data_IF_692097658757
#
_entry.id   IF_692097658757
#
_cell.length_a   1.000
_cell.length_b   1.000
_cell.length_c   1.000
_cell.angle_alpha   90.00
_cell.angle_beta   90.00
_cell.angle_gamma   90.00
#
_symmetry.space_group_name_H-M   'P 1'
#
loop_
_entity.id
_entity.type
_entity.pdbx_description
1 polymer ?
#
# COMPACT_ATOMS: atom_id res chain seq x y z
N UNK A 1 -10.67 13.94 -55.77
CA UNK A 1 -10.18 13.29 -56.88
C UNK A 1 -9.85 12.32 -56.26
N UNK A 2 -11.08 11.09 -57.08
CA UNK A 2 -10.48 10.72 -58.58
C UNK A 2 -9.11 9.81 -58.79
N UNK A 3 -9.31 8.51 -58.91
CA UNK A 3 -10.01 7.56 -59.70
C UNK A 3 -9.93 5.86 -59.43
N UNK A 4 -10.50 5.32 -59.05
CA UNK A 4 -11.32 4.23 -60.68
C UNK A 4 -10.79 3.84 -61.63
N UNK A 5 -11.34 2.45 -61.91
CA UNK A 5 -11.12 1.74 -62.79
C UNK A 5 -9.59 0.22 -62.37
N UNK A 6 -10.09 -0.57 -62.97
CA UNK A 6 -10.79 -1.54 -63.98
C UNK A 6 -10.64 -3.16 -64.11
N UNK A 7 -11.89 -3.94 -63.45
CA UNK A 7 -12.75 -4.59 -64.71
C UNK A 7 -12.64 -5.24 -65.80
N UNK A 8 -12.87 -6.41 -66.15
CA UNK A 8 -12.86 -7.65 -66.98
C UNK A 8 -11.40 -8.40 -67.71
N UNK A 9 -12.40 -9.28 -67.52
CA UNK A 9 -12.92 -10.12 -68.70
C UNK A 9 -12.25 -11.74 -68.56
N UNK A 10 -12.76 -12.52 -68.71
CA UNK A 10 -13.79 -13.34 -69.70
C UNK A 10 -13.77 -14.87 -69.00
N UNK A 11 -14.43 -15.60 -69.07
CA UNK A 11 -15.41 -16.05 -69.97
C UNK A 11 -14.97 -16.97 -71.07
N UNK A 12 -15.04 -18.23 -71.15
CA UNK A 12 -14.94 -19.18 -72.27
C UNK A 12 -15.00 -20.92 -71.70
N UNK A 13 -15.93 -21.66 -71.79
CA UNK A 13 -16.66 -22.32 -72.98
C UNK A 13 -16.35 -23.67 -72.82
N UNK A 14 -16.56 -24.48 -72.64
CA UNK A 14 -17.62 -25.47 -73.35
C UNK A 14 -17.18 -26.56 -72.62
N UNK A 15 -18.20 -27.66 -72.62
CA UNK A 15 -19.18 -29.13 -73.24
C UNK A 15 -18.26 -29.80 -73.82
N UNK A 16 -18.47 -31.19 -73.33
CA UNK A 16 -18.70 -32.16 -74.27
C UNK A 16 -18.96 -33.45 -73.15
N UNK A 17 -20.09 -33.75 -73.36
CA UNK A 17 -21.26 -34.75 -73.97
C UNK A 17 -20.40 -36.48 -73.92
N UNK A 18 -21.20 -37.04 -73.40
CA UNK A 18 -22.16 -38.29 -73.35
C UNK A 18 -21.45 -39.37 -73.94
N UNK A 19 -22.01 -40.53 -72.96
CA UNK A 19 -21.81 -41.66 -73.73
C UNK A 19 -21.38 -43.01 -73.38
N UNK A 20 -21.77 -44.26 -73.07
CA UNK A 20 -22.52 -44.94 -72.81
C UNK A 20 -22.70 -46.04 -71.85
N UNK A 21 -23.97 -46.59 -71.77
CA UNK A 21 -24.63 -47.59 -71.06
C UNK A 21 -23.50 -49.38 -71.39
N UNK A 22 -23.75 -49.65 -70.31
CA UNK A 22 -24.56 -51.40 -70.34
C UNK A 22 -23.64 -52.33 -69.47
N UNK A 23 -24.51 -52.88 -68.28
CA UNK A 23 -23.85 -54.28 -67.85
C UNK A 23 -24.81 -54.63 -66.57
N UNK A 24 -25.98 -54.91 -66.77
CA UNK A 24 -26.41 -55.78 -65.61
C UNK A 24 -25.33 -57.35 -64.98
N UNK A 25 -24.77 -57.26 -63.73
CA UNK A 25 -24.65 -58.33 -62.95
C UNK A 25 -25.20 -58.06 -61.74
N UNK A 26 -26.26 -58.30 -61.38
CA UNK A 26 -26.55 -58.82 -59.75
C UNK A 26 -25.56 -59.45 -59.22
N UNK A 27 -24.90 -59.39 -58.17
CA UNK A 27 -24.18 -60.09 -57.23
C UNK A 27 -23.92 -60.05 -55.96
N UNK A 28 -25.15 -60.66 -55.38
CA UNK A 28 -25.76 -60.41 -53.95
C UNK A 28 -24.29 -60.63 -53.23
N UNK A 29 -23.48 -59.77 -52.45
CA UNK A 29 -22.28 -59.95 -51.55
C UNK A 29 -22.77 -59.70 -50.41
N UNK A 30 -22.60 -60.66 -49.49
CA UNK A 30 -23.20 -60.05 -48.01
C UNK A 30 -22.31 -59.25 -47.19
N UNK A 31 -23.26 -58.79 -46.40
CA UNK A 31 -22.77 -57.75 -45.41
C UNK A 31 -21.69 -58.57 -44.28
N UNK A 32 -21.06 -58.00 -44.23
CA UNK A 32 -20.16 -57.97 -43.42
C UNK A 32 -19.73 -57.02 -42.72
N UNK A 33 -20.68 -56.43 -41.84
CA UNK A 33 -20.00 -55.63 -41.24
C UNK A 33 -19.21 -55.37 -40.19
N UNK A 34 -18.24 -54.66 -40.87
CA UNK A 34 -16.95 -54.12 -40.34
C UNK A 34 -17.15 -53.57 -39.06
N UNK A 35 -17.27 -54.08 -37.82
CA UNK A 35 -16.92 -53.17 -36.74
C UNK A 35 -15.84 -52.63 -37.11
N UNK A 36 -15.86 -51.20 -36.83
CA UNK A 36 -15.16 -51.05 -36.90
C UNK A 36 -15.15 -50.00 -35.64
N UNK A 37 -13.89 -51.24 -34.91
CA UNK A 37 -13.21 -51.14 -33.60
C UNK A 37 -12.36 -49.98 -33.69
N UNK A 38 -13.26 -48.41 -33.07
CA UNK A 38 -12.34 -47.47 -32.95
C UNK A 38 -10.95 -47.83 -32.05
N UNK A 39 -10.02 -47.55 -31.99
CA UNK A 39 -8.84 -48.00 -31.22
C UNK A 39 -9.49 -47.42 -29.66
N UNK A 40 -9.67 -48.11 -28.80
CA UNK A 40 -9.44 -47.23 -27.40
C UNK A 40 -8.40 -45.71 -27.18
N UNK A 41 -8.87 -44.61 -27.61
CA UNK A 41 -8.07 -43.85 -27.32
C UNK A 41 -7.24 -43.58 -25.59
N UNK A 42 -6.49 -44.50 -25.47
CA UNK A 42 -5.75 -44.24 -23.74
C UNK A 42 -5.38 -42.69 -23.83
N UNK A 43 -6.59 -42.01 -22.75
CA UNK A 43 -6.00 -40.51 -22.75
C UNK A 43 -5.46 -40.74 -21.54
N UNK A 44 -4.09 -40.45 -21.45
CA UNK A 44 -2.91 -39.91 -20.44
C UNK A 44 -3.57 -38.90 -19.53
N UNK A 45 -3.94 -39.01 -18.22
CA UNK A 45 -4.50 -38.58 -17.30
C UNK A 45 -3.47 -38.67 -16.04
N UNK A 46 -2.83 -37.21 -14.95
CA UNK A 46 -2.80 -37.06 -13.99
C UNK A 46 -3.91 -36.87 -13.07
N UNK A 47 -3.44 -37.63 -11.75
CA UNK A 47 -4.46 -37.22 -10.57
C UNK A 47 -4.49 -37.60 -9.92
N UNK A 48 -5.06 -36.80 -9.00
CA UNK A 48 -4.76 -36.54 -7.55
C UNK A 48 -6.12 -37.40 -6.50
N UNK A 49 -5.24 -37.57 -5.03
CA UNK A 49 -6.81 -37.95 -4.06
C UNK A 49 -7.51 -36.64 -3.88
N UNK A 50 -7.97 -36.36 -3.53
CA UNK A 50 -8.91 -35.36 -2.98
C UNK A 50 -8.67 -35.48 -0.92
N UNK A 51 -8.43 -34.70 -0.69
CA UNK A 51 -8.07 -34.29 0.80
C UNK A 51 -8.53 -33.56 1.66
N UNK A 52 -8.53 -32.80 2.74
CA UNK A 52 -8.91 -31.67 3.63
C UNK A 52 -7.72 -31.14 3.43
N UNK A 53 -7.19 -30.10 3.23
CA UNK A 53 -5.96 -29.66 3.69
C UNK A 53 -6.08 -27.58 3.64
N UNK A 54 -5.23 -27.34 4.34
CA UNK A 54 -4.86 -25.89 4.55
C UNK A 54 -5.33 -24.93 3.16
N UNK A 55 -6.35 -24.30 3.12
CA UNK A 55 -6.69 -23.29 2.49
C UNK A 55 -5.94 -21.99 2.29
N UNK A 56 -4.95 -21.57 1.57
CA UNK A 56 -4.51 -20.15 1.89
C UNK A 56 -5.27 -19.22 1.01
N UNK A 57 -6.09 -18.47 1.40
CA UNK A 57 -6.86 -17.34 0.80
C UNK A 57 -6.21 -16.13 0.26
N UNK A 58 -6.33 -15.59 -1.25
CA UNK A 58 -5.14 -14.74 -1.54
C UNK A 58 -6.24 -13.71 -2.09
N UNK A 59 -6.28 -12.56 -1.24
CA UNK A 59 -6.80 -10.78 -1.54
C UNK A 59 -5.93 -10.64 -1.88
N UNK A 60 -6.38 -9.77 -3.55
CA UNK A 60 -5.11 -8.56 -4.26
C UNK A 60 -6.06 -7.12 -4.17
N UNK A 61 -4.80 -6.81 -3.37
CA UNK A 61 -5.48 -5.10 -3.68
C UNK A 61 -4.00 -4.50 -4.43
N UNK A 62 -4.61 -3.45 -4.72
CA UNK A 62 -3.56 -2.14 -5.19
C UNK A 62 -3.31 -1.08 -3.86
N UNK A 63 -2.27 -0.43 -3.79
CA UNK A 63 -2.51 0.70 -2.55
C UNK A 63 -1.41 1.96 -3.24
N UNK A 64 -1.02 2.86 -2.18
CA UNK A 64 0.36 3.09 -1.99
C UNK A 64 0.98 2.99 -0.31
N UNK A 65 2.20 2.78 -0.65
CA UNK A 65 3.47 2.79 0.32
C UNK A 65 3.40 4.56 1.01
N UNK A 66 3.01 4.56 2.07
CA UNK A 66 2.99 5.57 3.15
C UNK A 66 4.08 5.33 4.59
N UNK A 67 4.38 6.20 4.28
CA UNK A 67 5.83 6.72 5.66
C UNK A 67 4.69 6.52 7.19
N UNK A 68 5.18 5.79 7.97
CA UNK A 68 4.97 5.86 9.60
C UNK A 68 5.05 7.53 10.13
N UNK A 69 5.49 7.96 9.88
CA UNK A 69 6.44 9.21 10.42
C UNK A 69 6.73 10.36 9.20
N UNK A 70 5.56 11.96 9.08
CA UNK A 70 5.81 12.48 7.94
C UNK A 70 5.85 13.83 8.97
N UNK A 71 6.75 14.52 8.75
CA UNK A 71 6.75 15.91 9.18
C UNK A 71 7.23 17.22 7.82
N UNK A 72 6.07 17.89 7.84
CA UNK A 72 6.57 19.20 6.70
C UNK A 72 6.69 20.21 8.17
N UNK A 73 7.70 20.72 7.67
CA UNK A 73 8.85 21.97 8.74
C UNK A 73 9.15 22.73 7.88
N UNK A 74 8.28 23.58 8.78
CA UNK A 74 8.48 25.65 8.52
C UNK A 74 9.68 26.16 9.88
N UNK A 75 9.93 27.12 9.17
CA UNK A 75 10.49 28.19 10.48
C UNK A 75 8.94 28.86 11.11
N UNK A 76 9.13 29.07 12.06
CA UNK A 76 8.34 29.90 12.82
C UNK A 76 8.34 30.75 13.14
N UNK A 77 9.61 31.79 12.03
CA UNK A 77 9.99 33.25 12.00
C UNK A 77 9.82 33.78 10.49
N UNK A 78 9.54 34.61 10.26
CA UNK A 78 10.13 35.12 8.33
C UNK A 78 11.50 35.64 8.65
N UNK A 79 12.34 34.94 7.97
CA UNK A 79 12.96 36.13 7.52
C UNK A 79 14.19 35.45 6.33
N UNK A 80 15.50 35.75 6.17
CA UNK A 80 16.26 35.40 5.01
C UNK A 80 17.30 33.90 5.50
N UNK A 81 16.92 32.90 4.84
CA UNK A 81 17.71 32.09 4.58
C UNK A 81 19.31 32.36 4.53
N UNK A 82 19.71 32.14 5.68
CA UNK A 82 21.46 32.54 6.10
C UNK A 82 22.31 31.13 5.41
N UNK A 83 21.66 29.90 5.83
CA UNK A 83 22.47 28.63 5.34
C UNK A 83 21.30 27.12 5.47
N UNK A 84 21.66 26.43 4.52
CA UNK A 84 20.75 25.24 4.61
C UNK A 84 22.36 23.98 4.72
N UNK A 85 22.11 22.89 5.67
CA UNK A 85 23.12 22.24 5.76
C UNK A 85 22.97 20.48 5.40
N UNK A 86 21.96 20.67 4.60
CA UNK A 86 20.93 19.50 3.94
C UNK A 86 20.73 19.55 2.85
N UNK A 87 20.53 18.42 1.88
CA UNK A 87 19.57 18.60 0.75
C UNK A 87 18.58 17.38 0.67
N UNK A 88 18.72 17.68 -0.43
CA UNK A 88 16.53 16.18 -0.79
C UNK A 88 17.76 15.08 -0.71
N UNK A 89 17.24 14.07 0.11
CA UNK A 89 17.66 12.56 -0.01
C UNK A 89 18.68 12.52 0.84
N UNK A 90 19.26 13.35 2.07
CA UNK A 90 20.12 13.05 2.84
C UNK A 90 18.96 12.60 4.05
N UNK A 91 20.19 11.43 4.86
CA UNK A 91 19.70 11.34 5.96
C UNK A 91 20.42 11.96 7.25
N UNK A 92 18.99 12.35 7.72
CA UNK A 92 18.93 13.12 8.96
C UNK A 92 19.13 12.56 10.79
N UNK A 93 19.27 12.46 11.25
CA UNK A 93 18.95 12.24 12.86
C UNK A 93 17.86 13.44 14.03
N UNK A 94 17.40 12.80 14.55
CA UNK A 94 16.57 13.52 15.14
C UNK A 94 17.63 14.48 16.03
N UNK A 95 17.37 16.11 16.06
CA UNK A 95 17.90 17.16 16.61
C UNK A 95 18.98 17.50 15.21
N UNK A 96 19.29 17.00 14.45
CA UNK A 96 20.57 17.74 13.28
C UNK A 96 19.53 19.10 12.84
N UNK A 97 20.80 20.06 12.80
CA UNK A 97 20.47 20.89 12.08
C UNK A 97 20.12 20.69 10.41
N UNK A 98 19.26 21.36 10.08
CA UNK A 98 18.78 21.50 8.25
C UNK A 98 19.27 22.58 7.72
N UNK A 99 18.33 23.80 8.34
CA UNK A 99 18.40 25.01 8.18
C UNK A 99 18.38 26.52 8.76
N UNK A 100 19.33 27.82 8.88
CA UNK A 100 18.94 28.61 9.70
C UNK A 100 18.85 30.00 8.91
N UNK A 101 17.79 30.47 9.55
CA UNK A 101 17.87 31.95 8.94
C UNK A 101 18.52 32.94 9.68
N UNK A 102 18.97 34.33 9.16
CA UNK A 102 19.83 35.27 9.70
C UNK A 102 19.37 35.71 11.54
N UNK A 103 19.54 35.44 11.62
CA UNK A 103 19.75 35.49 13.30
C UNK A 103 20.33 36.97 14.10
N UNK A 104 20.95 38.20 13.24
CA UNK A 104 20.89 39.45 13.63
C UNK A 104 20.12 40.18 14.31
N UNK A 105 18.86 40.60 13.55
CA UNK A 105 17.82 40.34 14.28
C UNK A 105 16.86 40.74 15.87
N UNK A 106 17.20 38.77 15.28
CA UNK A 106 16.49 37.91 16.79
C UNK A 106 17.52 37.75 17.83
N UNK A 107 18.78 37.83 17.89
CA UNK A 107 20.11 38.16 18.50
C UNK A 107 19.63 39.63 19.26
N UNK A 108 19.86 40.45 18.05
CA UNK A 108 19.47 41.96 19.23
C UNK A 108 18.11 42.15 19.78
N UNK A 109 17.16 41.75 19.35
CA UNK A 109 16.19 40.86 19.85
C UNK A 109 15.78 40.98 21.24
N UNK A 110 16.27 39.73 21.07
CA UNK A 110 16.67 38.79 22.68
C UNK A 110 17.92 39.57 23.70
N UNK A 111 18.76 40.15 22.88
CA UNK A 111 19.43 41.26 24.33
C UNK A 111 18.84 42.28 24.77
N UNK A 112 18.23 43.12 23.72
CA UNK A 112 17.23 43.85 24.44
C UNK A 112 15.91 43.64 24.98
N UNK A 113 15.85 42.62 25.09
CA UNK A 113 14.28 41.97 26.16
C UNK A 113 15.01 41.32 27.25
N UNK A 114 16.53 40.67 27.67
CA UNK A 114 17.42 40.31 28.73
C UNK A 114 17.57 41.75 29.45
N UNK A 115 18.25 43.12 28.88
CA UNK A 115 18.80 44.22 29.06
C UNK A 115 17.19 44.96 29.78
N UNK A 116 15.91 44.41 29.41
CA UNK A 116 15.27 45.20 29.86
C UNK A 116 14.36 44.38 31.03
N UNK A 117 14.63 43.16 31.34
CA UNK A 117 14.31 41.90 32.06
C UNK A 117 15.47 42.17 33.64
N UNK A 118 16.42 42.69 33.02
CA UNK A 118 17.36 42.76 34.40
C UNK A 118 17.08 43.89 34.78
N UNK A 119 16.90 44.83 34.18
CA UNK A 119 16.01 46.08 34.97
C UNK A 119 14.97 45.80 35.52
N UNK A 120 14.00 45.32 34.88
CA UNK A 120 13.00 45.21 35.84
C UNK A 120 12.91 43.84 37.08
N UNK A 121 13.97 43.34 37.61
CA UNK A 121 14.61 42.54 38.45
C UNK A 121 14.93 43.29 39.32
N UNK A 122 16.32 44.61 39.10
CA UNK A 122 16.43 45.57 39.99
C UNK A 122 15.09 46.22 40.49
N UNK A 123 14.28 46.41 39.46
CA UNK A 123 12.87 47.25 40.19
C UNK A 123 12.36 46.90 40.92
N UNK A 124 12.16 45.23 40.82
CA UNK A 124 11.77 44.31 42.16
C UNK A 124 12.19 44.28 43.28
N UNK A 125 13.54 44.40 42.86
CA UNK A 125 14.22 43.78 44.57
C UNK A 125 13.92 45.69 44.62
N UNK A 126 14.14 46.41 44.18
CA UNK A 126 14.12 47.71 44.86
C UNK A 126 12.31 48.01 45.72
N UNK A 127 11.06 47.91 44.99
CA UNK A 127 10.09 47.77 45.49
C UNK A 127 9.94 46.67 46.87
N UNK A 128 10.82 45.51 46.73
CA UNK A 128 10.84 44.45 48.15
C UNK A 128 11.70 45.18 49.27
N UNK A 129 12.68 46.01 48.92
CA UNK A 129 13.67 46.86 49.96
C UNK A 129 12.48 47.70 50.68
N UNK A 130 11.95 48.68 49.66
CA UNK A 130 11.18 49.60 49.98
C UNK A 130 9.65 48.86 50.59
N UNK A 131 9.13 47.46 51.24
CA UNK A 131 8.41 46.87 51.64
C UNK A 131 9.45 46.51 53.11
N UNK A 132 10.65 46.48 53.32
CA UNK A 132 10.86 46.00 54.47
C UNK A 132 11.84 44.59 54.13
N UNK A 133 11.75 43.94 53.30
CA UNK A 133 12.43 42.85 52.58
C UNK A 133 14.07 42.89 52.15
N UNK A 134 14.81 42.73 52.71
CA UNK A 134 16.41 42.73 52.06
C UNK A 134 16.21 41.23 50.51
N UNK A 135 17.10 41.68 49.73
CA UNK A 135 17.05 41.57 48.47
C UNK A 135 16.92 39.72 48.74
N UNK A 136 17.95 39.05 49.66
CA UNK A 136 18.17 37.50 50.56
C UNK A 136 16.33 36.78 50.49
N UNK A 137 16.17 37.70 51.16
CA UNK A 137 14.75 37.46 51.91
C UNK A 137 13.70 37.05 51.02
N UNK A 138 14.01 36.41 49.69
CA UNK A 138 12.84 36.45 48.82
C UNK A 138 11.83 35.35 49.32
N UNK A 139 12.23 34.09 50.13
CA UNK A 139 11.80 33.50 50.42
C UNK A 139 10.65 33.51 51.42
N UNK A 140 10.55 35.03 52.00
CA UNK A 140 10.00 35.72 53.27
C UNK A 140 8.96 36.16 53.24
N UNK A 141 8.99 36.59 51.49
CA UNK A 141 7.92 37.63 51.32
C UNK A 141 7.03 36.87 50.87
N UNK A 142 5.45 37.72 51.79
CA UNK A 142 4.08 36.90 51.60
C UNK A 142 3.81 37.03 49.90
N UNK A 143 3.22 36.42 49.59
CA UNK A 143 2.46 35.71 48.29
C UNK A 143 1.88 37.32 47.41
N UNK A 144 0.87 38.18 48.51
CA UNK A 144 0.46 38.97 48.14
C UNK A 144 1.63 40.49 48.27
N UNK A 145 2.54 40.06 48.67
CA UNK A 145 3.25 41.59 48.67
C UNK A 145 4.09 41.34 47.49
N UNK A 146 4.78 40.05 47.09
CA UNK A 146 5.67 39.66 46.23
C UNK A 146 4.65 39.97 44.47
N UNK A 147 3.33 39.35 44.81
CA UNK A 147 2.67 39.82 43.72
C UNK A 147 2.51 41.59 43.39
N UNK A 148 2.24 41.98 44.24
CA UNK A 148 2.27 43.95 44.16
C UNK A 148 3.55 44.22 43.56
N UNK A 149 4.91 43.49 44.12
CA UNK A 149 6.22 43.81 43.52
C UNK A 149 6.25 43.38 42.19
N UNK A 150 6.09 42.15 41.54
CA UNK A 150 6.28 42.04 40.28
C UNK A 150 5.22 42.56 39.44
N UNK A 151 4.04 43.12 39.67
CA UNK A 151 3.30 43.86 38.68
C UNK A 151 3.73 45.57 38.92
N UNK A 152 4.14 46.10 40.00
CA UNK A 152 5.04 46.97 40.22
C UNK A 152 6.14 47.49 39.08
N UNK A 153 6.76 46.58 39.41
CA UNK A 153 8.53 46.41 38.53
C UNK A 153 7.87 46.31 37.26
N UNK A 154 7.04 45.42 36.42
CA UNK A 154 6.81 45.21 35.22
C UNK A 154 7.44 43.86 34.95
N UNK A 155 7.54 43.22 36.08
CA UNK A 155 8.85 41.71 36.11
C UNK A 155 8.01 40.65 35.29
N UNK A 156 6.73 40.49 35.14
CA UNK A 156 6.55 39.32 34.54
C UNK A 156 6.06 39.58 33.26
N UNK A 157 5.57 41.01 32.83
CA UNK A 157 5.50 41.27 31.51
C UNK A 157 6.76 41.39 30.56
N UNK A 158 7.81 41.85 31.44
CA UNK A 158 9.39 41.88 30.69
C UNK A 158 9.72 40.00 30.39
N UNK A 159 9.31 39.69 31.61
CA UNK A 159 10.04 38.32 31.13
C UNK A 159 9.24 37.68 30.27
N UNK A 160 8.22 37.41 30.05
CA UNK A 160 7.42 36.87 29.05
C UNK A 160 7.84 37.30 27.83
N UNK A 161 8.08 38.78 27.84
CA UNK A 161 8.72 39.49 26.20
C UNK A 161 10.00 38.30 26.20
N UNK A 162 11.11 38.46 26.99
CA UNK A 162 12.22 37.68 26.47
C UNK A 162 11.40 36.18 26.38
N UNK A 163 11.05 35.38 27.23
CA UNK A 163 10.98 34.23 26.47
C UNK A 163 10.69 34.28 25.06
N UNK A 164 9.68 34.87 24.74
CA UNK A 164 9.31 35.37 23.40
C UNK A 164 10.86 35.39 22.56
N UNK A 165 11.40 36.72 22.85
CA UNK A 165 11.91 36.80 21.96
C UNK A 165 13.44 35.74 21.88
N UNK A 166 13.73 34.78 22.88
CA UNK A 166 14.39 33.33 22.78
C UNK A 166 13.94 32.56 22.11
N UNK A 167 12.50 31.98 22.43
CA UNK A 167 12.03 31.05 21.61
C UNK A 167 12.21 31.60 20.29
N UNK A 168 12.27 32.69 19.93
CA UNK A 168 12.15 32.75 18.15
C UNK A 168 13.38 32.75 17.72
N UNK A 169 14.25 33.30 18.59
CA UNK A 169 15.85 32.99 18.22
C UNK A 169 16.24 31.83 18.18
N UNK A 170 15.81 30.79 19.26
CA UNK A 170 16.28 29.24 19.00
C UNK A 170 15.47 29.02 18.03
N UNK A 171 13.96 29.19 17.50
CA UNK A 171 13.55 28.65 16.30
C UNK A 171 13.54 28.89 15.26
N UNK A 172 14.42 30.15 14.89
CA UNK A 172 15.44 30.43 13.56
C UNK A 172 16.15 29.45 13.25
N UNK A 173 16.54 28.22 14.27
CA UNK A 173 17.15 26.83 13.45
C UNK A 173 16.06 25.72 13.38
N UNK A 174 15.80 24.92 11.90
CA UNK A 174 15.44 24.35 11.50
C UNK A 174 16.36 23.00 12.09
N UNK A 175 15.44 22.43 12.60
CA UNK A 175 15.75 20.62 12.90
C UNK A 175 14.72 19.51 12.89
N UNK A 176 15.45 18.71 12.65
CA UNK A 176 14.99 17.25 12.30
C UNK A 176 14.11 16.74 13.88
N UNK A 177 12.58 16.45 13.62
CA UNK A 177 12.50 16.14 14.87
C UNK A 177 12.09 14.60 14.96
N UNK A 178 12.55 13.60 13.99
CA UNK A 178 12.87 12.38 13.93
C UNK A 178 14.22 12.08 13.10
N UNK A 179 14.81 10.82 13.07
CA UNK A 179 15.24 10.28 12.08
C UNK A 179 14.49 10.17 10.88
N UNK A 180 15.40 10.57 9.48
CA UNK A 180 14.55 10.34 8.10
C UNK A 180 15.29 10.90 7.32
N UNK A 181 14.97 10.62 6.19
CA UNK A 181 15.04 11.68 4.61
C UNK A 181 14.78 12.62 4.64
N UNK A 182 15.90 13.55 4.10
CA UNK A 182 14.81 14.60 3.56
C UNK A 182 14.24 15.26 2.06
N UNK A 183 13.13 15.27 2.24
CA UNK A 183 12.54 15.68 1.06
C UNK A 183 12.13 16.87 0.70
N UNK A 184 11.03 17.29 -0.47
CA UNK A 184 11.04 18.61 -0.47
C UNK A 184 11.29 19.89 -0.49
N UNK A 185 12.91 19.76 -0.06
CA UNK A 185 13.67 20.89 0.11
C UNK A 185 13.90 21.80 -1.11
N UNK A 186 12.86 22.50 -1.50
CA UNK A 186 13.25 23.70 -2.65
C UNK A 186 14.23 25.09 -2.62
N UNK A 187 14.08 25.36 -1.44
CA UNK A 187 14.54 26.58 -0.93
C UNK A 187 15.88 26.67 -1.15
N UNK A 188 16.44 27.93 -1.55
CA UNK A 188 18.33 28.16 -1.39
C UNK A 188 18.59 29.31 -0.47
N UNK A 189 19.77 29.43 -0.13
CA UNK A 189 20.68 30.79 0.59
C UNK A 189 20.00 31.74 0.21
N UNK A 190 19.57 33.00 0.97
CA UNK A 190 19.34 34.38 0.44
C UNK A 190 18.03 34.36 0.23
N UNK A 191 17.11 33.33 -0.15
CA UNK A 191 15.74 33.40 -0.27
C UNK A 191 15.41 33.56 1.19
N UNK A 192 13.99 34.75 0.81
CA UNK A 192 12.77 34.66 2.21
C UNK A 192 12.43 33.07 2.34
N UNK A 193 12.23 33.46 3.87
CA UNK A 193 11.34 32.06 4.34
C UNK A 193 10.59 32.50 5.00
N UNK A 194 8.82 32.04 4.99
CA UNK A 194 8.42 32.40 5.43
C UNK A 194 7.45 31.65 6.29
N UNK A 195 6.80 31.62 7.36
CA UNK A 195 6.02 31.04 8.11
C UNK A 195 4.64 30.32 7.89
N UNK A 196 4.06 30.48 7.17
CA UNK A 196 3.06 29.38 6.54
C UNK A 196 3.71 28.85 5.18
N UNK A 197 4.59 28.22 4.52
CA UNK A 197 5.41 27.63 3.46
C UNK A 197 5.71 26.53 4.26
N UNK A 198 6.00 25.57 3.75
CA UNK A 198 6.71 24.72 4.19
C UNK A 198 8.61 24.23 3.61
N UNK A 199 9.28 24.67 4.14
CA UNK A 199 10.56 24.84 3.88
C UNK A 199 11.11 23.09 3.88
N UNK A 200 10.77 22.01 4.58
CA UNK A 200 11.43 21.20 3.80
C UNK A 200 10.54 19.93 4.43
N UNK A 201 10.49 18.88 3.77
CA UNK A 201 9.58 17.32 4.54
C UNK A 201 10.63 16.61 5.15
N UNK A 202 10.43 15.70 6.31
CA UNK A 202 11.55 14.83 6.87
C UNK A 202 10.38 13.56 6.67
N UNK A 203 10.83 11.96 5.99
CA UNK A 203 10.49 11.04 5.91
C UNK A 203 11.18 10.36 6.53
N UNK A 204 10.21 9.95 7.69
CA UNK A 204 10.92 8.54 8.79
C UNK A 204 11.29 7.39 7.14
N UNK A 205 12.51 6.95 7.90
CA UNK A 205 12.68 5.67 7.61
C UNK A 205 12.17 4.79 8.43
N UNK A 206 11.56 4.39 9.00
CA UNK A 206 10.80 3.14 10.25
C UNK A 206 9.95 3.14 9.65
N UNK A 207 8.97 1.84 9.88
CA UNK A 207 7.71 1.82 9.80
C UNK A 207 6.82 2.03 8.80
N UNK A 208 7.73 1.95 7.79
CA UNK A 208 6.94 2.01 6.25
C UNK A 208 5.49 1.02 6.40
N UNK A 209 4.33 1.48 5.85
CA UNK A 209 3.09 1.46 5.74
C UNK A 209 2.68 1.43 4.57
N UNK A 210 2.00 -0.22 3.99
CA UNK A 210 0.91 -0.47 2.71
C UNK A 210 -0.53 0.22 3.34
N UNK A 211 -0.87 1.14 2.49
CA UNK A 211 -2.32 2.05 2.48
C UNK A 211 -2.87 1.31 1.51
N UNK A 212 -3.75 0.70 1.63
CA UNK A 212 -4.51 -0.15 1.01
C UNK A 212 -6.17 0.03 0.89
N UNK A 213 -7.01 -0.70 0.16
CA UNK A 213 -8.21 -0.65 0.18
C UNK A 213 -9.04 -2.66 -0.29
N UNK A 214 -9.78 -2.88 0.64
CA UNK A 214 -10.84 -4.22 0.11
C UNK A 214 -12.01 -3.92 -0.08
N UNK A 215 -12.86 -4.67 -0.48
CA UNK A 215 -14.49 -5.01 -0.44
C UNK A 215 -14.54 -4.90 0.85
N UNK A 216 -15.88 -4.60 1.38
CA UNK A 216 -16.77 -4.84 2.10
C UNK A 216 -16.67 -6.09 2.61
N UNK A 217 -17.27 -6.59 1.61
CA UNK A 217 -17.37 -8.09 1.01
C UNK A 217 -16.59 -9.06 1.42
N UNK A 218 -15.67 -8.92 1.69
CA UNK A 218 -13.98 -9.41 1.81
C UNK A 218 -13.65 -9.22 3.19
N UNK A 219 -14.25 -8.43 4.16
CA UNK A 219 -13.94 -8.10 5.47
C UNK A 219 -13.58 -9.35 6.60
N UNK A 220 -15.12 -9.91 6.20
CA UNK A 220 -14.77 -11.67 6.93
C UNK A 220 -13.21 -12.30 6.54
N UNK A 221 -12.83 -12.54 4.93
CA UNK A 221 -11.46 -12.77 5.26
C UNK A 221 -10.69 -12.56 5.32
N UNK A 222 -10.20 -11.84 6.04
CA UNK A 222 -8.74 -10.67 6.69
C UNK A 222 -8.71 -10.59 8.20
N UNK A 223 -8.21 -10.07 8.51
CA UNK A 223 -7.87 -9.76 10.24
C UNK A 223 -6.69 -9.13 10.72
N UNK A 224 -6.46 -8.04 11.54
CA UNK A 224 -5.21 -7.74 11.99
C UNK A 224 -4.53 -8.80 12.26
N UNK A 225 -2.93 -8.83 11.89
CA UNK A 225 -1.78 -9.44 12.13
C UNK A 225 -1.82 -10.87 11.03
N UNK A 226 -2.52 -10.45 9.85
CA UNK A 226 -2.67 -11.73 8.85
C UNK A 226 -1.42 -10.75 8.00
N UNK A 227 -0.78 -11.94 7.62
CA UNK A 227 0.32 -11.74 6.16
C UNK A 227 0.38 -10.96 4.81
N UNK A 228 1.22 -9.84 4.69
CA UNK A 228 0.98 -9.32 3.91
C UNK A 228 2.30 -9.44 2.62
N UNK A 229 2.13 -9.70 1.13
CA UNK A 229 3.72 -9.41 0.47
C UNK A 229 2.92 -8.24 -0.17
N UNK A 230 4.13 -7.43 -0.11
CA UNK A 230 3.88 -5.93 -0.64
C UNK A 230 4.64 -6.12 -2.23
N UNK A 231 4.31 -5.91 -3.13
CA UNK A 231 5.29 -5.65 -4.42
C UNK A 231 5.18 -4.22 -5.37
N UNK A 232 5.86 -3.43 -5.49
CA UNK A 232 6.20 -2.00 -5.90
C UNK A 232 6.08 -2.27 -7.49
N UNK A 233 5.18 -1.47 -8.03
CA UNK A 233 5.01 -1.26 -9.51
C UNK A 233 6.20 -1.25 -10.28
N UNK A 234 7.13 -0.15 -9.40
CA UNK A 234 8.47 -0.28 -10.23
C UNK A 234 9.11 -0.58 -10.27
N UNK A 235 8.78 -1.99 -9.56
CA UNK A 235 9.94 -2.96 -9.51
C UNK A 235 9.26 -4.62 -9.20
N UNK A 236 8.51 -5.21 -9.87
CA UNK A 236 7.91 -6.21 -10.19
C UNK A 236 8.42 -7.60 -8.94
N UNK A 237 10.02 -7.54 -9.37
CA UNK A 237 10.61 -8.78 -8.71
C UNK A 237 11.05 -8.71 -7.47
N UNK A 238 10.65 -7.51 -6.64
CA UNK A 238 10.88 -7.39 -5.57
C UNK A 238 9.88 -7.72 -4.16
N UNK A 239 9.65 -8.30 -3.47
CA UNK A 239 8.75 -8.61 -2.55
C UNK A 239 9.31 -8.36 -1.38
N UNK A 240 8.39 -7.53 -0.53
CA UNK A 240 7.86 -6.98 1.04
C UNK A 240 7.30 -7.94 2.09
N UNK A 241 7.50 -8.42 2.84
CA UNK A 241 6.86 -9.33 4.15
C UNK A 241 6.02 -7.58 5.00
N UNK A 242 4.90 -8.15 5.15
CA UNK A 242 4.40 -7.36 6.45
C UNK A 242 3.16 -7.97 6.83
N UNK A 243 2.54 -6.93 7.65
CA UNK A 243 1.22 -7.41 8.72
C UNK A 243 0.23 -6.44 8.56
N UNK A 244 -1.16 -6.90 8.28
CA UNK A 244 -2.02 -6.08 8.20
C UNK A 244 -1.42 -5.56 9.97
N UNK A 245 -1.68 -4.17 9.96
CA UNK A 245 -1.73 -3.42 11.27
C UNK A 245 -2.89 -3.12 12.02
N UNK A 246 -3.89 -1.62 11.12
CA UNK A 246 -5.23 -1.83 10.91
C UNK A 246 -6.10 -2.17 10.05
N UNK A 247 -7.03 -2.17 10.33
CA UNK A 247 -8.31 -2.22 9.32
C UNK A 247 -9.42 -0.67 10.02
N UNK A 248 -9.85 0.35 9.23
CA UNK A 248 -10.64 0.78 9.64
C UNK A 248 -12.21 0.66 9.69
N UNK A 249 -12.67 1.07 10.41
CA UNK A 249 -14.23 0.54 10.78
C UNK A 249 -14.93 1.36 9.92
N UNK A 250 -14.76 2.24 9.08
CA UNK A 250 -15.81 2.75 8.46
C UNK A 250 -15.67 2.35 6.18
N UNK A 251 -16.77 2.02 6.25
CA UNK A 251 -16.91 1.94 4.57
C UNK A 251 -17.27 2.87 4.18
N UNK A 252 -16.22 3.18 2.92
CA UNK A 252 -16.77 4.18 1.93
C UNK A 252 -18.00 3.92 1.41
N UNK A 253 -18.52 5.61 0.19
CA UNK A 253 -19.49 5.11 -0.56
C UNK A 253 -19.07 4.45 -1.39
N UNK A 254 -17.97 3.32 -1.60
CA UNK A 254 -18.09 2.80 -2.80
C UNK A 254 -18.03 1.54 -2.52
N UNK A 255 -18.49 1.11 -1.03
CA UNK A 255 -18.10 -0.08 -0.38
C UNK A 255 -16.94 -0.54 -0.44
N UNK A 256 -15.96 0.41 0.00
CA UNK A 256 -14.36 0.08 0.39
C UNK A 256 -13.82 0.52 2.01
N UNK A 257 -13.50 -0.44 2.38
CA UNK A 257 -12.66 -0.08 3.82
C UNK A 257 -11.22 -0.57 3.30
N UNK A 258 -10.39 0.86 4.28
CA UNK A 258 -8.99 1.11 4.05
C UNK A 258 -8.63 0.24 5.11
N UNK A 259 -6.96 -0.46 4.61
CA UNK A 259 -6.38 -1.49 5.51
C UNK A 259 -5.32 -0.96 5.52
N UNK A 260 -4.26 -0.75 6.82
CA UNK A 260 -2.93 -0.44 7.17
C UNK A 260 -2.04 -1.57 7.05
N UNK A 261 -0.79 -1.71 6.71
CA UNK A 261 -0.25 -3.06 6.71
C UNK A 261 1.35 -2.52 6.90
N UNK A 262 1.88 -3.19 8.58
CA UNK A 262 3.56 -2.53 8.54
C UNK A 262 4.38 -3.54 7.59
N UNK A 263 5.02 -2.67 6.71
CA UNK A 263 5.83 -3.54 5.41
C UNK A 263 7.67 -3.14 6.23
N UNK A 264 8.05 -4.27 6.18
CA UNK A 264 9.67 -4.27 6.39
C UNK A 264 10.45 -3.64 4.67
N UNK A 265 10.51 -2.93 4.81
CA UNK A 265 10.87 -2.01 3.07
C UNK A 265 12.47 -1.74 3.16
N UNK A 266 13.37 -1.85 4.71
CA UNK A 266 14.86 -1.42 4.51
C UNK A 266 15.46 -0.31 3.51
N UNK A 267 14.73 0.63 3.79
CA UNK A 267 14.77 1.95 2.88
C UNK A 267 14.78 2.18 1.47
N UNK A 268 14.01 0.56 0.66
CA UNK A 268 13.74 0.81 -0.23
C UNK A 268 12.72 0.82 -1.27
N UNK A 269 11.43 1.51 -0.20
CA UNK A 269 10.40 1.99 0.07
C UNK A 269 10.40 3.44 -0.01
N UNK A 270 9.74 3.87 -0.92
CA UNK A 270 9.39 5.25 -0.86
C UNK A 270 8.24 5.85 -0.84
N UNK A 271 7.80 6.91 0.24
CA UNK A 271 6.64 7.38 0.55
C UNK A 271 5.69 7.60 -1.27
N UNK A 272 4.79 7.16 -1.21
CA UNK A 272 3.89 7.51 -2.60
C UNK A 272 3.63 6.52 -3.35
N UNK A 273 5.01 5.39 -3.48
CA UNK A 273 4.74 4.35 -4.38
C UNK A 273 3.33 3.74 -4.32
N UNK A 274 3.27 3.37 -5.73
CA UNK A 274 2.16 2.55 -5.79
C UNK A 274 2.67 0.98 -6.07
N UNK A 275 1.99 0.28 -5.25
CA UNK A 275 2.22 -1.12 -4.90
C UNK A 275 1.21 -2.22 -5.42
N UNK A 276 0.95 -3.32 -5.65
CA UNK A 276 0.12 -4.64 -5.25
C UNK A 276 0.61 -4.85 -3.91
N UNK A 277 -0.63 -5.41 -3.56
CA UNK A 277 -0.92 -5.93 -1.79
C UNK A 277 -1.60 -7.07 -2.04
N UNK A 278 -0.80 -8.20 -2.00
CA UNK A 278 -1.22 -9.86 -1.83
C UNK A 278 -1.32 -10.47 -0.26
N UNK A 279 -2.93 -9.65 0.37
CA UNK A 279 -3.02 -10.64 2.00
C UNK A 279 -3.33 -12.48 1.28
N UNK A 280 -2.93 -12.61 2.38
CA UNK A 280 -2.74 -14.42 2.86
C UNK A 280 -3.07 -14.76 4.32
N UNK A 281 -4.54 -15.20 4.07
CA UNK A 281 -4.57 -15.98 5.01
C UNK A 281 -5.45 -17.44 5.01
N UNK A 282 -4.54 -18.23 6.11
CA UNK A 282 -5.05 -19.37 5.98
C UNK A 282 -6.85 -19.09 6.82
N UNK A 283 -7.82 -19.98 6.43
CA UNK A 283 -8.98 -20.53 5.89
C UNK A 283 -9.24 -21.67 6.90
N UNK A 284 -8.03 -22.48 7.24
CA UNK A 284 -8.79 -23.78 7.74
C UNK A 284 -8.80 -24.45 6.66
N UNK A 285 -8.93 -25.88 6.96
CA UNK A 285 -9.11 -27.15 6.37
C UNK A 285 -10.71 -27.45 5.31
N UNK A 286 -9.87 -27.30 4.50
CA UNK A 286 -11.03 -27.20 3.06
C UNK A 286 -11.00 -28.52 1.52
N UNK A 287 -11.83 -29.14 1.21
CA UNK A 287 -11.71 -29.39 0.23
C UNK A 287 -11.21 -28.74 -1.27
N UNK A 288 -9.88 -28.82 -1.43
CA UNK A 288 -8.99 -28.23 -2.47
C UNK A 288 -8.50 -29.05 -3.44
N UNK A 289 -9.22 -28.29 -4.48
CA UNK A 289 -8.60 -28.89 -5.95
C UNK A 289 -7.77 -27.69 -6.99
N UNK A 290 -6.53 -28.29 -7.53
CA UNK A 290 -6.40 -27.33 -8.54
C UNK A 290 -6.70 -27.24 -9.33
N UNK A 291 -6.79 -25.51 -10.24
CA UNK A 291 -7.51 -25.00 -10.76
C UNK A 291 -7.76 -25.76 -12.15
N UNK A 292 -6.88 -26.40 -12.92
CA UNK A 292 -6.55 -27.41 -13.92
C UNK A 292 -7.69 -28.64 -13.97
N UNK A 293 -7.84 -28.89 -12.83
CA UNK A 293 -8.78 -30.33 -12.22
C UNK A 293 -10.29 -29.67 -12.96
N UNK A 294 -10.48 -28.32 -13.17
CA UNK A 294 -11.92 -27.66 -13.29
C UNK A 294 -12.02 -27.87 -14.76
N UNK A 295 -13.31 -28.24 -15.44
CA UNK A 295 -13.45 -27.78 -16.55
C UNK A 295 -14.70 -27.35 -16.96
N UNK A 296 -15.07 -26.36 -17.77
CA UNK A 296 -16.07 -25.76 -18.11
C UNK A 296 -17.19 -26.76 -18.83
N UNK A 297 -18.49 -26.93 -18.81
CA UNK A 297 -19.14 -28.36 -19.59
C UNK A 297 -20.62 -27.43 -19.89
N UNK A 298 -21.11 -26.79 -20.94
CA UNK A 298 -22.35 -26.21 -20.67
C UNK A 298 -22.44 -25.65 -20.03
N UNK A 299 -21.47 -24.20 -19.54
CA UNK A 299 -21.41 -23.71 -18.58
C UNK A 299 -21.78 -24.05 -17.23
N UNK A 300 -21.63 -25.02 -17.02
CA UNK A 300 -21.28 -25.54 -15.43
C UNK A 300 -19.58 -25.61 -15.56
N UNK A 301 -19.38 -25.98 -13.90
CA UNK A 301 -18.60 -26.36 -13.64
C UNK A 301 -18.34 -27.95 -12.93
N UNK A 302 -17.23 -28.42 -14.03
CA UNK A 302 -17.27 -29.84 -13.79
C UNK A 302 -15.41 -30.53 -13.87
N UNK A 303 -15.71 -31.46 -12.23
CA UNK A 303 -14.66 -32.84 -12.00
C UNK A 303 -14.61 -33.54 -12.60
N UNK A 304 -13.77 -34.11 -13.08
CA UNK A 304 -13.72 -35.89 -13.37
C UNK A 304 -12.97 -36.79 -12.31
N UNK A 305 -13.53 -37.56 -11.88
CA UNK A 305 -12.92 -38.41 -10.60
C UNK A 305 -12.94 -39.79 -11.69
N UNK A 306 -11.48 -40.34 -11.02
CA UNK A 306 -11.59 -41.87 -11.67
C UNK A 306 -12.05 -42.99 -10.89
N UNK A 307 -12.71 -43.70 -11.52
CA UNK A 307 -13.43 -45.00 -10.62
C UNK A 307 -13.47 -46.18 -12.03
N UNK A 308 -12.69 -47.28 -11.26
CA UNK A 308 -12.72 -48.39 -12.47
C UNK A 308 -11.87 -48.52 -13.58
N UNK A 309 -11.20 -47.25 -13.74
CA UNK A 309 -10.12 -46.70 -14.68
C UNK A 309 -11.18 -46.12 -15.81
N UNK A 310 -12.65 -45.57 -15.33
CA UNK A 310 -13.26 -45.07 -16.09
C UNK A 310 -12.73 -43.77 -15.11
N UNK A 311 -13.33 -42.62 -16.20
CA UNK A 311 -13.61 -41.20 -15.66
C UNK A 311 -15.10 -40.85 -15.74
N UNK A 312 -15.48 -40.56 -14.32
CA UNK A 312 -16.52 -39.86 -14.28
C UNK A 312 -16.63 -38.60 -13.89
N UNK A 313 -17.99 -37.56 -14.85
CA UNK A 313 -17.93 -36.29 -14.41
C UNK A 313 -18.78 -36.01 -13.43
N UNK A 314 -18.51 -34.94 -12.43
CA UNK A 314 -19.31 -34.70 -11.61
C UNK A 314 -19.30 -32.94 -11.69
N UNK A 315 -20.23 -32.74 -10.89
CA UNK A 315 -20.69 -31.18 -10.88
C UNK A 315 -19.71 -30.96 -9.66
N UNK A 316 -19.22 -29.53 -9.81
CA UNK A 316 -18.84 -28.71 -8.48
C UNK A 316 -19.15 -27.45 -8.52
N UNK A 317 -19.42 -27.17 -6.82
CA UNK A 317 -19.40 -25.64 -6.94
C UNK A 317 -18.04 -25.19 -6.43
N UNK A 318 -17.57 -23.94 -6.65
CA UNK A 318 -16.20 -23.36 -6.24
C UNK A 318 -16.83 -22.23 -5.30
N UNK A 319 -16.41 -22.32 -4.50
CA UNK A 319 -16.63 -21.13 -3.14
C UNK A 319 -15.59 -20.08 -3.46
N UNK A 320 -14.29 -20.70 -2.87
CA UNK A 320 -12.90 -20.20 -2.64
C UNK A 320 -11.73 -19.95 -3.82
N UNK A 321 -11.17 -19.05 -4.35
CA UNK A 321 -10.09 -19.12 -5.29
C UNK A 321 -8.92 -18.53 -4.61
N UNK A 322 -7.28 -19.22 -4.83
CA UNK A 322 -6.50 -18.63 -4.60
C UNK A 322 -5.69 -18.67 -6.05
N UNK A 323 -4.15 -18.69 -6.10
CA UNK A 323 -3.29 -18.53 -7.92
C UNK A 323 -3.57 -19.81 -8.74
N UNK A 324 -3.66 -21.11 -7.57
CA UNK A 324 -3.36 -21.86 -8.29
C UNK A 324 -4.73 -23.15 -7.89
N UNK A 325 -5.21 -22.51 -6.44
CA UNK A 325 -6.37 -23.65 -6.29
C UNK A 325 -8.16 -23.05 -6.23
N UNK A 326 -9.12 -24.25 -6.55
CA UNK A 326 -10.30 -23.57 -5.91
C UNK A 326 -10.58 -23.97 -4.20
N UNK A 327 -11.13 -24.25 -3.54
CA UNK A 327 -11.96 -24.77 -2.65
C UNK A 327 -13.69 -25.15 -3.34
N UNK A 328 -13.81 -26.38 -3.05
CA UNK A 328 -15.19 -27.05 -3.32
C UNK A 328 -15.97 -27.27 -2.37
N UNK A 329 -17.34 -27.09 -3.09
CA UNK A 329 -18.41 -28.07 -1.78
C UNK A 329 -18.48 -29.10 -2.24
N UNK A 330 -18.69 -29.72 -0.80
CA UNK A 330 -18.57 -31.19 -0.48
C UNK A 330 -19.95 -31.88 -1.12
N UNK A 331 -20.14 -32.25 -2.26
CA UNK A 331 -21.83 -32.79 -2.88
C UNK A 331 -21.64 -34.16 -3.74
N UNK A 332 -21.17 -33.66 -4.92
CA UNK A 332 -20.88 -35.24 -5.73
C UNK A 332 -19.51 -35.83 -5.56
N UNK A 333 -18.83 -34.61 -5.02
CA UNK A 333 -17.29 -35.07 -5.11
C UNK A 333 -17.00 -35.23 -3.45
N UNK A 334 -16.35 -36.01 -2.50
CA UNK A 334 -15.84 -36.30 -1.28
C UNK A 334 -14.37 -36.55 -1.16
N UNK A 335 -14.28 -36.00 -0.22
CA UNK A 335 -12.57 -36.19 0.72
C UNK A 335 -12.33 -38.32 0.47
N UNK A 336 -11.31 -38.10 -0.35
CA UNK A 336 -10.53 -39.94 -0.78
C UNK A 336 -10.81 -40.07 -2.52
N UNK A 337 -12.08 -39.22 -2.56
CA UNK A 337 -12.08 -39.66 -4.49
C UNK A 337 -10.51 -39.59 -5.03
N UNK A 338 -10.76 -39.92 -6.44
CA UNK A 338 -9.43 -39.66 -7.18
C UNK A 338 -9.91 -38.70 -8.38
N UNK A 339 -8.93 -37.38 -8.00
CA UNK A 339 -9.46 -36.56 -8.95
C UNK A 339 -8.75 -36.16 -10.02
N UNK A 340 -9.00 -36.33 -11.71
CA UNK A 340 -8.49 -35.67 -12.80
C UNK A 340 -8.02 -34.08 -12.67
N UNK A 341 -6.68 -34.33 -12.77
CA UNK A 341 -5.79 -33.16 -12.42
C UNK A 341 -5.62 -32.06 -14.13
N UNK A 342 -4.98 -33.61 -14.80
CA UNK A 342 -4.91 -32.99 -16.40
C UNK A 342 -5.37 -33.88 -17.54
N UNK A 343 -5.31 -33.92 -18.57
CA UNK A 343 -5.64 -34.68 -19.36
C UNK A 343 -7.22 -34.90 -19.63
N UNK A 344 -8.20 -33.81 -18.84
CA UNK A 344 -9.51 -34.13 -18.95
C UNK A 344 -9.83 -32.82 -19.86
N UNK A 345 -9.00 -32.45 -20.74
CA UNK A 345 -10.23 -31.65 -21.52
C UNK A 345 -11.02 -32.64 -22.69
N UNK A 346 -9.86 -33.15 -22.79
CA UNK A 346 -10.78 -34.84 -23.89
C UNK A 346 -11.13 -35.49 -23.53
N UNK A 347 -12.25 -35.41 -22.09
CA UNK A 347 -12.74 -36.17 -21.61
C UNK A 347 -14.11 -36.47 -21.88
N UNK A 348 -14.50 -37.56 -22.33
CA UNK A 348 -16.43 -37.29 -22.61
C UNK A 348 -17.28 -37.54 -21.60
#
# INVERSE_FOLDING_TARGET
MIKTQNYRLLLCLALFVLAACSGAKKEEAADEGVATVLPDEKNEVTVMTLKRQTFNHELVSNGKVVAGGMADLRFESSGIVAQIYVKNGDRVHKGQKLAELDKFRLKNKTAQTKDALEKAKLELQDVLIGQGYAADDAAKVPDDIMQLARVKSGYDQTLSQYELAKYEEEHATLVAPFDGVVANLFSKPYNAANTSDTFCSIIGTQGMEADFTVLESELPLIKSGDKVVVTPYADPAAKYEGRISEINPLVDDKGMVKVKAIVSGQGKLFNGMNIRVNVHRSLGEQLVIPKSSVVLRSGKQVVFTLKDNKAKWNYVQTVLENSENYTIVEDEVHEGDVVIVTGNVNLA
#
